data_IF_105431536176
#
_entry.id   IF_105431536176
#
_cell.length_a   1.000
_cell.length_b   1.000
_cell.length_c   1.000
_cell.angle_alpha   90.00
_cell.angle_beta   90.00
_cell.angle_gamma   90.00
#
_symmetry.space_group_name_H-M   'P 1'
#
loop_
_entity.id
_entity.type
_entity.pdbx_description
1 polymer ?
#
# COMPACT_ATOMS: atom_id res chain seq x y z
N UNK A 1 19.06 -11.73 3.94
CA UNK A 1 18.91 -10.63 4.04
C UNK A 1 18.34 -10.35 5.22
N UNK A 2 18.43 -9.25 5.07
CA UNK A 2 17.49 -8.86 6.67
C UNK A 2 16.65 -7.83 6.17
N UNK A 3 15.74 -7.58 6.98
CA UNK A 3 14.80 -6.48 6.61
C UNK A 3 14.78 -5.43 7.92
N UNK A 4 16.09 -5.09 8.37
CA UNK A 4 16.51 -3.69 8.81
C UNK A 4 17.75 -3.06 7.65
N UNK A 5 16.78 -3.51 7.04
CA UNK A 5 17.50 -2.39 5.76
C UNK A 5 16.44 -2.11 4.71
N UNK A 6 15.46 -1.62 4.83
CA UNK A 6 14.00 -1.47 4.69
C UNK A 6 12.68 -1.83 5.52
N UNK A 7 11.49 -1.69 4.86
CA UNK A 7 10.16 -2.06 5.77
C UNK A 7 9.63 -3.15 5.35
N UNK A 8 9.36 -4.29 5.75
CA UNK A 8 8.94 -5.18 5.02
C UNK A 8 7.64 -5.68 6.26
N UNK A 9 6.71 -6.25 5.89
CA UNK A 9 5.57 -6.51 6.13
C UNK A 9 4.82 -7.86 5.48
N UNK A 10 4.71 -8.89 6.36
CA UNK A 10 4.18 -10.01 5.95
C UNK A 10 2.83 -10.28 6.98
N UNK A 11 2.06 -11.40 5.92
CA UNK A 11 1.13 -11.43 6.22
C UNK A 11 -0.04 -12.75 5.92
N UNK A 12 -0.12 -13.76 6.67
CA UNK A 12 -0.92 -15.17 5.76
C UNK A 12 -2.87 -15.00 5.67
N UNK A 13 -2.99 -15.02 4.29
CA UNK A 13 -4.32 -14.49 4.80
C UNK A 13 -5.18 -16.07 4.31
N UNK A 14 -5.99 -16.06 4.79
CA UNK A 14 -7.12 -17.39 5.29
C UNK A 14 -8.22 -17.45 3.47
N UNK A 15 -7.29 -17.33 2.71
CA UNK A 15 -7.80 -17.55 0.78
C UNK A 15 -6.88 -17.45 -0.18
N UNK A 16 -7.66 -17.93 -1.04
CA UNK A 16 -6.46 -18.21 -2.15
C UNK A 16 -5.73 -17.34 -2.87
N UNK A 17 -4.45 -17.03 -3.73
CA UNK A 17 -3.65 -16.21 -4.32
C UNK A 17 -4.70 -15.46 -5.32
N UNK A 18 -5.80 -16.15 -6.20
CA UNK A 18 -6.07 -15.75 -6.94
C UNK A 18 -7.06 -14.32 -6.16
N UNK A 19 -7.68 -14.68 -5.13
CA UNK A 19 -8.76 -13.97 -4.74
C UNK A 19 -7.83 -12.31 -3.67
N UNK A 20 -6.48 -12.87 -3.06
CA UNK A 20 -6.00 -11.62 -2.69
C UNK A 20 -5.51 -11.15 -3.84
N UNK A 21 -5.19 -11.60 -4.80
CA UNK A 21 -4.60 -11.14 -6.06
C UNK A 21 -5.79 -9.89 -6.72
N UNK A 22 -6.77 -10.51 -6.61
CA UNK A 22 -8.36 -9.63 -6.96
C UNK A 22 -8.34 -8.39 -5.98
N UNK A 23 -8.29 -8.57 -4.76
CA UNK A 23 -8.32 -7.91 -3.69
C UNK A 23 -7.24 -6.47 -3.88
N UNK A 24 -5.80 -6.63 -4.34
CA UNK A 24 -5.19 -5.83 -4.49
C UNK A 24 -5.33 -5.21 -5.79
N UNK A 25 -5.83 -5.52 -7.16
CA UNK A 25 -6.16 -5.41 -8.61
C UNK A 25 -7.64 -4.67 -8.90
N UNK A 26 -8.29 -4.98 -8.83
CA UNK A 26 -9.62 -4.53 -8.53
C UNK A 26 -10.38 -3.48 -7.82
N UNK A 27 -10.79 -2.51 -8.67
CA UNK A 27 -11.30 -1.10 -7.58
C UNK A 27 -12.06 -1.15 -6.88
N UNK A 28 -12.84 -2.15 -7.26
CA UNK A 28 -14.27 -2.63 -5.76
C UNK A 28 -13.72 -3.21 -5.07
N UNK A 29 -12.78 -4.07 -4.85
CA UNK A 29 -12.01 -4.68 -3.77
C UNK A 29 -11.24 -3.80 -2.90
N UNK A 30 -10.18 -3.14 -3.53
CA UNK A 30 -9.41 -2.14 -2.77
C UNK A 30 -10.22 -1.20 -2.25
N UNK A 31 -11.05 -0.59 -2.37
CA UNK A 31 -11.95 0.66 -2.04
C UNK A 31 -12.27 0.17 -0.76
N UNK A 32 -12.45 -1.22 -0.52
CA UNK A 32 -12.87 -1.55 0.66
C UNK A 32 -12.23 -1.79 1.78
N UNK A 33 -10.72 -1.68 2.00
CA UNK A 33 -9.57 -2.44 2.70
C UNK A 33 -8.69 -0.78 2.21
N UNK A 34 -8.64 -0.25 1.91
CA UNK A 34 -7.52 0.94 1.72
C UNK A 34 -7.44 1.52 3.13
N UNK A 35 -6.55 2.32 3.41
CA UNK A 35 -6.22 2.79 4.79
C UNK A 35 -6.42 2.41 5.47
N UNK A 36 -5.79 2.77 7.05
CA UNK A 36 -6.26 2.27 7.97
C UNK A 36 -7.88 2.54 8.47
N UNK A 37 -7.65 1.82 9.45
CA UNK A 37 -8.85 1.42 10.32
C UNK A 37 -9.49 2.67 10.88
N UNK A 38 -10.74 3.02 10.54
CA UNK A 38 -11.69 4.71 10.46
C UNK A 38 -11.21 4.95 9.13
N UNK A 39 -10.51 4.82 8.18
CA UNK A 39 -10.27 5.36 7.28
C UNK A 39 -11.32 5.04 5.94
N UNK A 40 -11.67 5.65 5.00
CA UNK A 40 -12.68 5.51 3.72
C UNK A 40 -11.63 5.66 2.95
N UNK A 41 -11.75 4.86 1.55
CA UNK A 41 -11.11 5.53 0.30
C UNK A 41 -12.18 5.86 -0.39
N UNK A 42 -12.40 7.03 -0.78
CA UNK A 42 -13.40 7.79 -1.60
C UNK A 42 -12.64 7.43 -3.17
N UNK A 43 -11.91 7.22 -3.47
CA UNK A 43 -11.14 7.34 -4.88
C UNK A 43 -10.42 6.05 -5.06
N UNK A 44 -10.76 4.96 -6.07
CA UNK A 44 -9.39 4.26 -6.27
C UNK A 44 -9.69 4.02 -7.71
N UNK A 45 -8.38 4.13 -8.82
CA UNK A 45 -8.64 4.32 -9.83
C UNK A 45 -7.14 3.04 -10.01
N UNK A 46 -7.35 2.65 -11.28
CA UNK A 46 -6.33 1.06 -11.21
C UNK A 46 -6.38 1.24 -12.75
N UNK A 47 -4.91 1.64 -13.43
CA UNK A 47 -4.46 1.39 -14.76
C UNK A 47 -3.82 -0.16 -14.84
N UNK A 48 -4.27 -1.24 -15.33
CA UNK A 48 -3.08 -2.22 -14.38
C UNK A 48 -2.41 -3.21 -16.11
N UNK A 49 -1.52 -2.37 -15.63
CA UNK A 49 -0.59 -2.62 -17.06
C UNK A 49 0.81 -1.89 -16.68
N UNK A 50 2.03 -2.71 -17.14
CA UNK A 50 3.05 -2.00 -16.98
C UNK A 50 3.23 -0.71 -17.79
N UNK A 51 3.82 0.10 -17.03
CA UNK A 51 3.60 1.73 -17.53
C UNK A 51 1.86 2.21 -17.22
N UNK A 52 1.06 1.87 -16.56
CA UNK A 52 -0.05 2.44 -16.09
C UNK A 52 -0.33 2.42 -15.01
N UNK A 53 -1.15 3.95 -14.50
CA UNK A 53 -0.90 4.73 -13.30
C UNK A 53 -2.06 4.09 -11.78
N UNK A 54 -1.77 4.17 -10.76
CA UNK A 54 -3.09 3.66 -10.21
C UNK A 54 -2.98 5.54 -9.04
N UNK A 55 -4.39 5.70 -8.67
CA UNK A 55 -3.95 6.64 -8.08
C UNK A 55 -5.87 6.49 -6.77
N UNK A 56 -4.98 6.67 -5.54
CA UNK A 56 -5.71 6.26 -4.79
C UNK A 56 -6.22 7.34 -3.55
N UNK A 57 -7.12 7.58 -2.73
CA UNK A 57 -7.68 8.72 -2.00
C UNK A 57 -7.89 8.03 -0.87
N UNK A 58 -7.44 8.32 0.51
CA UNK A 58 -7.86 8.31 1.63
C UNK A 58 -8.68 8.92 2.47
N UNK A 59 -9.69 8.70 3.41
CA UNK A 59 -10.31 9.98 4.04
C UNK A 59 -10.47 9.81 5.25
N UNK A 60 -9.48 10.32 6.43
CA UNK A 60 -9.76 9.62 7.81
C UNK A 60 -11.03 10.01 8.49
N UNK A 61 -10.91 9.83 9.53
CA UNK A 61 -12.37 10.46 10.38
C UNK A 61 -12.41 11.60 10.61
N UNK A 62 -13.85 12.07 10.68
CA UNK A 62 -14.68 12.77 11.32
C UNK A 62 -13.84 13.51 11.72
N UNK A 63 -14.22 15.01 11.66
CA UNK A 63 -13.22 15.41 13.06
C UNK A 63 -11.44 15.46 13.30
N UNK A 64 -11.14 14.79 12.68
CA UNK A 64 -9.69 14.50 12.99
C UNK A 64 -9.10 15.47 12.12
N UNK A 65 -7.62 15.54 12.20
CA UNK A 65 -6.73 16.11 11.34
C UNK A 65 -6.69 15.55 10.00
N UNK A 66 -6.93 14.32 10.07
CA UNK A 66 -6.96 13.59 8.54
C UNK A 66 -8.65 13.74 7.79
N UNK A 67 -9.36 14.57 8.33
CA UNK A 67 -10.80 14.79 7.83
C UNK A 67 -10.63 15.20 6.76
N UNK A 68 -10.03 14.46 5.76
CA UNK A 68 -9.98 14.94 3.86
C UNK A 68 -9.41 13.98 3.36
N UNK A 69 -9.60 14.31 1.97
CA UNK A 69 -8.98 13.42 1.23
C UNK A 69 -7.13 13.34 0.91
N UNK A 70 -6.63 12.09 0.93
CA UNK A 70 -5.36 12.12 0.74
C UNK A 70 -4.86 11.41 -0.04
N UNK A 71 -4.41 11.92 -1.26
CA UNK A 71 -3.95 11.24 -2.19
C UNK A 71 -2.57 10.48 -2.55
N UNK A 72 -2.55 9.35 -2.96
CA UNK A 72 -1.11 8.50 -3.35
C UNK A 72 -1.59 8.08 -4.83
N UNK A 73 -0.18 8.06 -5.65
CA UNK A 73 -0.12 6.96 -6.81
C UNK A 73 1.12 6.69 -7.36
N UNK A 74 1.00 5.96 -8.49
CA UNK A 74 2.00 5.25 -8.59
C UNK A 74 1.97 4.84 -9.71
N UNK A 75 3.25 4.00 -10.27
CA UNK A 75 2.85 3.35 -11.93
C UNK A 75 2.98 1.79 -11.20
N UNK A 76 2.54 1.19 -12.41
CA UNK A 76 2.61 -0.44 -12.32
C UNK A 76 4.63 -1.06 -13.04
N UNK A 77 5.27 -1.21 -12.41
CA UNK A 77 6.86 -1.60 -12.70
C UNK A 77 6.91 -2.65 -13.45
N UNK A 78 6.45 -4.13 -12.87
CA UNK A 78 6.02 -4.97 -13.47
C UNK A 78 4.38 -5.67 -12.59
N UNK A 79 4.25 -6.89 -13.68
CA UNK A 79 3.16 -7.44 -13.23
C UNK A 79 3.19 -8.75 -13.65
N UNK A 80 3.22 -9.60 -12.41
CA UNK A 80 3.11 -11.27 -12.70
C UNK A 80 1.78 -11.99 -12.13
N UNK A 81 0.85 -12.13 -13.14
CA UNK A 81 -0.13 -12.46 -12.33
C UNK A 81 -0.47 -13.40 -11.05
N UNK A 82 -1.05 -13.26 -10.24
CA UNK A 82 -1.20 -14.43 -8.72
C UNK A 82 0.45 -14.08 -8.22
N UNK A 83 1.20 -13.44 -8.63
CA UNK A 83 2.46 -13.82 -8.15
C UNK A 83 3.20 -12.24 -7.50
N UNK A 84 3.14 -11.02 -8.01
CA UNK A 84 4.27 -10.66 -7.87
C UNK A 84 3.55 -9.10 -8.55
N UNK A 85 3.69 -7.81 -7.71
CA UNK A 85 3.57 -6.72 -8.40
C UNK A 85 4.74 -5.91 -8.14
N UNK A 86 5.17 -4.98 -8.85
CA UNK A 86 6.16 -3.76 -8.12
C UNK A 86 5.47 -2.61 -8.78
N UNK A 87 5.70 -1.99 -7.92
CA UNK A 87 4.75 -0.45 -7.63
C UNK A 87 6.06 0.92 -7.58
N UNK A 88 5.28 1.89 -7.89
CA UNK A 88 5.91 3.06 -7.60
C UNK A 88 5.44 3.45 -6.39
N UNK A 89 5.45 4.10 -5.77
CA UNK A 89 4.79 4.58 -4.42
C UNK A 89 5.17 6.15 -4.25
N UNK A 90 4.20 6.87 -4.01
CA UNK A 90 4.37 8.78 -3.69
C UNK A 90 2.97 9.50 -3.30
N UNK A 91 2.92 10.44 -2.60
CA UNK A 91 2.16 11.03 -1.73
C UNK A 91 1.42 11.76 -3.73
N UNK A 92 0.57 12.34 -3.24
CA UNK A 92 0.16 12.88 -4.80
C UNK A 92 -1.21 14.26 -5.05
N UNK A 93 -1.69 14.79 -5.68
CA UNK A 93 -2.68 15.14 -5.79
C UNK A 93 -3.45 14.64 -6.34
N UNK A 94 -5.30 14.90 -7.00
CA UNK A 94 -5.96 14.29 -6.89
C UNK A 94 -5.80 14.09 -8.57
N UNK A 95 -5.16 14.45 -9.18
CA UNK A 95 -4.79 13.93 -10.99
C UNK A 95 -3.63 13.16 -10.40
N UNK A 96 -2.89 12.83 -9.60
CA UNK A 96 -1.73 11.74 -9.44
C UNK A 96 -0.75 12.52 -9.79
N UNK A 97 -0.48 13.55 -9.50
CA UNK A 97 0.87 13.87 -9.47
C UNK A 97 1.86 14.05 -8.07
N UNK A 98 3.23 13.96 -8.61
CA UNK A 98 3.64 13.92 -7.16
C UNK A 98 3.51 15.08 -6.41
N UNK A 99 3.85 15.15 -4.80
CA UNK A 99 3.90 15.74 -3.97
C UNK A 99 5.01 16.05 -3.29
N UNK A 100 5.01 16.73 -2.37
CA UNK A 100 6.13 16.82 -1.32
C UNK A 100 5.51 16.28 -0.27
N UNK A 101 6.27 14.85 0.54
CA UNK A 101 5.77 14.80 1.69
C UNK A 101 5.73 15.49 2.78
N UNK A 102 6.13 16.56 2.74
CA UNK A 102 6.44 17.56 4.22
C UNK A 102 4.67 18.30 3.71
N UNK A 103 4.38 18.26 2.39
CA UNK A 103 2.61 18.38 2.42
C UNK A 103 1.80 17.60 3.04
N UNK A 104 2.15 16.45 3.48
CA UNK A 104 1.11 15.91 3.88
C UNK A 104 1.80 15.63 5.75
N UNK A 105 2.34 16.03 5.80
CA UNK A 105 2.98 16.54 7.58
C UNK A 105 4.40 15.57 7.60
N UNK A 106 4.49 14.47 6.52
CA UNK A 106 5.58 13.87 6.94
C UNK A 106 6.92 14.36 6.65
N UNK A 107 7.72 13.63 7.53
CA UNK A 107 9.52 14.52 7.92
C UNK A 107 9.87 14.52 6.14
N UNK A 108 10.33 15.97 6.12
CA UNK A 108 11.62 16.19 4.94
C UNK A 108 12.54 15.67 4.60
N UNK A 109 13.04 14.29 5.39
CA UNK A 109 13.55 13.38 4.78
C UNK A 109 13.23 11.70 4.55
N UNK A 110 11.40 12.23 4.38
CA UNK A 110 10.63 10.92 3.90
C UNK A 110 10.77 10.64 2.63
N UNK A 111 11.07 9.74 2.21
CA UNK A 111 11.78 9.31 -0.14
C UNK A 111 10.27 9.76 -0.38
N UNK A 112 10.54 10.56 -1.27
CA UNK A 112 9.74 11.13 -2.16
C UNK A 112 8.84 10.10 -3.07
N UNK A 113 9.89 9.27 -3.43
CA UNK A 113 9.08 7.51 -4.22
C UNK A 113 9.86 6.65 -3.62
N UNK A 114 9.13 5.58 -3.29
CA UNK A 114 9.47 4.38 -2.95
C UNK A 114 9.07 3.38 -4.09
N UNK A 115 9.64 1.99 -4.31
CA UNK A 115 9.40 1.14 -4.98
C UNK A 115 9.06 0.02 -3.95
N UNK A 116 7.93 -0.08 -4.06
CA UNK A 116 7.31 -1.11 -3.64
C UNK A 116 7.27 -2.88 -4.28
N UNK A 117 7.42 -3.76 -3.65
CA UNK A 117 7.27 -5.20 -4.25
C UNK A 117 6.56 -5.42 -3.45
N UNK A 118 5.24 -6.57 -4.01
CA UNK A 118 4.26 -6.90 -3.28
C UNK A 118 4.26 -8.40 -3.74
N UNK A 119 4.41 -9.31 -2.74
CA UNK A 119 4.71 -10.70 -3.27
C UNK A 119 3.33 -11.34 -2.46
N UNK A 120 2.57 -12.52 -3.60
CA UNK A 120 1.64 -13.54 -3.55
C UNK A 120 1.95 -15.19 -3.18
N UNK A 121 2.20 -15.60 -2.11
CA UNK A 121 2.93 -16.77 -2.25
C UNK A 121 1.96 -17.62 -2.02
N UNK A 122 1.73 -18.90 -2.18
CA UNK A 122 1.05 -20.20 -1.63
C UNK A 122 1.84 -20.47 -0.69
N UNK A 123 0.65 -20.42 0.94
CA UNK A 123 1.02 -21.24 2.11
C UNK A 123 0.19 -22.12 2.45
N UNK A 124 -0.33 -22.91 1.25
CA UNK A 124 -0.53 -24.43 1.40
C UNK A 124 -1.98 -24.10 1.89
N UNK A 125 -3.08 -25.25 1.40
CA UNK A 125 -4.44 -25.19 1.85
C UNK A 125 -5.67 -24.04 1.99
N UNK A 126 -4.90 -23.57 0.76
CA UNK A 126 -5.94 -21.98 0.31
C UNK A 126 -5.61 -21.20 1.23
N UNK A 127 -4.27 -21.36 1.54
CA UNK A 127 -3.79 -19.21 1.80
C UNK A 127 -2.96 -19.10 1.43
N UNK A 128 -2.85 -17.72 1.42
CA UNK A 128 -2.21 -17.03 0.86
C UNK A 128 -1.06 -15.98 1.91
N UNK A 129 0.20 -16.11 1.71
CA UNK A 129 1.45 -15.43 2.46
C UNK A 129 1.55 -14.03 1.43
N UNK A 130 0.97 -12.78 1.86
CA UNK A 130 1.66 -11.62 1.50
C UNK A 130 2.46 -10.66 1.70
N UNK A 131 3.67 -10.06 1.01
CA UNK A 131 4.51 -10.02 1.63
C UNK A 131 4.62 -8.20 0.82
N UNK A 132 4.72 -7.20 1.79
CA UNK A 132 4.95 -5.63 1.35
C UNK A 132 6.45 -5.36 1.44
N UNK A 133 7.35 -5.08 0.66
CA UNK A 133 8.66 -5.04 0.54
C UNK A 133 9.27 -3.55 0.10
N UNK A 134 9.68 -2.54 0.97
CA UNK A 134 10.07 -1.18 0.75
C UNK A 134 11.38 -1.57 0.72
N UNK A 135 12.08 -1.05 -0.13
CA UNK A 135 13.39 -1.45 -0.23
C UNK A 135 14.22 -0.37 0.76
N UNK A 136 15.73 -0.65 1.46
CA UNK A 136 16.66 0.59 2.13
C UNK A 136 16.20 1.81 1.07
N UNK A 137 16.10 2.75 1.83
CA UNK A 137 16.40 4.48 1.26
C UNK A 137 17.97 4.70 0.98
N UNK A 138 18.23 5.61 0.16
CA UNK A 138 19.53 6.02 0.24
C UNK A 138 20.15 6.72 1.30
N UNK A 139 19.41 6.57 2.71
CA UNK A 139 20.63 7.24 3.72
C UNK A 139 19.56 6.72 4.99
N UNK A 140 20.25 6.94 6.00
CA UNK A 140 19.94 6.93 7.41
C UNK A 140 18.54 7.60 8.02
N UNK A 141 18.61 8.78 7.24
CA UNK A 141 18.18 9.97 7.69
C UNK A 141 16.51 9.63 6.79
N UNK A 142 16.29 8.59 5.43
CA UNK A 142 15.22 8.68 5.42
C UNK A 142 14.99 7.46 5.80
N UNK A 143 15.67 6.21 6.04
CA UNK A 143 15.30 5.08 6.75
C UNK A 143 14.67 5.18 8.40
N UNK A 144 15.20 6.55 8.80
CA UNK A 144 14.69 6.66 9.93
C UNK A 144 13.06 7.75 9.94
N UNK A 145 13.01 7.91 9.25
CA UNK A 145 11.72 9.31 8.56
C UNK A 145 10.63 8.06 8.25
N UNK A 146 11.07 6.99 7.54
CA UNK A 146 10.30 6.11 7.64
C UNK A 146 9.58 5.29 8.44
N UNK A 147 10.57 4.95 9.27
CA UNK A 147 10.07 4.44 10.22
C UNK A 147 8.91 5.21 11.40
N UNK A 148 9.43 6.06 11.35
CA UNK A 148 8.78 7.32 12.40
C UNK A 148 7.14 7.74 11.58
N UNK A 149 7.26 7.61 10.65
CA UNK A 149 6.04 7.79 9.40
C UNK A 149 4.54 6.94 10.20
N UNK A 150 5.14 5.69 11.08
CA UNK A 150 4.11 4.78 11.41
C UNK A 150 3.55 4.32 10.01
N UNK A 151 4.16 3.73 8.59
CA UNK A 151 3.91 3.33 8.28
C UNK A 151 3.49 1.71 8.24
N UNK A 152 4.77 1.18 8.79
CA UNK A 152 4.27 -0.31 9.44
C UNK A 152 3.08 -0.48 9.81
N UNK A 153 2.66 0.28 10.92
CA UNK A 153 1.76 -0.09 11.47
C UNK A 153 0.44 0.14 10.80
N UNK A 154 0.09 1.49 10.12
CA UNK A 154 -1.06 1.82 8.87
C UNK A 154 -1.00 0.61 8.07
N UNK A 155 -0.03 -0.08 7.39
CA UNK A 155 -0.13 -1.63 6.70
C UNK A 155 -0.59 -2.48 7.56
N UNK A 156 -0.67 -2.73 8.50
CA UNK A 156 -0.89 -3.60 9.00
C UNK A 156 -2.71 -3.37 9.67
N UNK A 157 -2.73 -2.07 9.80
CA UNK A 157 -4.06 -1.56 10.37
C UNK A 157 -5.23 -1.91 8.88
N UNK A 158 -4.31 -1.47 7.85
CA UNK A 158 -5.19 -2.24 6.49
C UNK A 158 -5.34 -3.25 6.20
N UNK A 159 -4.12 -4.03 6.34
CA UNK A 159 -4.11 -5.67 6.56
C UNK A 159 -5.27 -6.17 6.74
N UNK A 160 -5.34 -5.69 8.62
CA UNK A 160 -6.63 -5.87 9.10
C UNK A 160 -7.84 -6.17 8.01
N UNK A 161 -8.42 -4.62 8.03
CA UNK A 161 -9.05 -4.59 7.03
C UNK A 161 -9.37 -5.83 6.01
N UNK A 162 -8.33 -5.78 5.40
CA UNK A 162 -8.53 -6.67 4.35
C UNK A 162 -8.51 -8.17 4.48
N UNK A 163 -8.13 -8.66 5.27
CA UNK A 163 -8.12 -9.69 6.08
C UNK A 163 -10.06 -10.01 6.33
N UNK A 164 -10.39 -9.36 7.02
CA UNK A 164 -12.06 -9.32 6.63
C UNK A 164 -12.80 -9.54 5.63
N UNK A 165 -12.22 -8.40 4.38
CA UNK A 165 -12.81 -8.61 3.00
C UNK A 165 -12.79 -10.03 2.42
N UNK A 166 -11.39 -10.38 2.98
CA UNK A 166 -11.00 -11.58 2.12
C UNK A 166 -11.82 -13.41 2.79
N UNK A 167 -12.02 -12.99 4.22
CA UNK A 167 -12.17 -14.16 4.69
C UNK A 167 -14.02 -13.95 5.14
N UNK A 168 -14.00 -13.28 4.61
CA UNK A 168 -16.14 -12.77 4.81
C UNK A 168 -16.96 -13.68 3.22
N UNK A 169 -17.27 -14.76 4.23
CA UNK A 169 -18.49 -15.60 2.74
C UNK A 169 -19.52 -14.62 2.42
#
# INVERSE_FOLDING_TARGET
MSDENGILIERVFDAPREAVWRAWTEPELIRKWWGPEGFSAPRVNVDLKVGGKYVFAMHGPPGSEWDKDMYSAGVYKEIVPHTKLVVTDYFSDEKGEMKEPAEFGQDPDFPKVSTVTILFEDAGRGKTKLTIRYPEPGTKKQMDAMIKSGMKEGWNSSLDKLKKVLEMK
#
